data_IF_544178061064
#
_entry.id   IF_544178061064
#
_cell.length_a   1.000
_cell.length_b   1.000
_cell.length_c   1.000
_cell.angle_alpha   90.00
_cell.angle_beta   90.00
_cell.angle_gamma   90.00
#
_symmetry.space_group_name_H-M   'P 1'
#
loop_
_entity.id
_entity.type
_entity.pdbx_description
1 polymer ?
#
# COMPACT_ATOMS: atom_id res chain seq x y z
N UNK A 1 3.46 32.23 4.04
CA UNK A 1 2.44 31.23 3.32
C UNK A 1 2.40 30.86 1.96
N UNK A 2 1.99 31.66 1.28
CA UNK A 2 2.58 30.98 -0.04
C UNK A 2 3.67 30.40 -0.43
N UNK A 3 4.77 30.74 -0.06
CA UNK A 3 6.04 29.95 -0.34
C UNK A 3 6.14 28.68 0.41
N UNK A 4 5.41 28.56 1.54
CA UNK A 4 5.42 27.32 2.37
C UNK A 4 4.04 26.56 2.21
N UNK A 5 3.60 27.06 1.09
CA UNK A 5 2.08 26.26 0.31
C UNK A 5 3.01 25.62 -0.88
N UNK A 6 3.90 26.31 -1.77
CA UNK A 6 4.14 25.95 -2.53
C UNK A 6 5.68 24.92 -2.12
N UNK A 7 6.46 24.93 -1.23
CA UNK A 7 6.98 24.03 -0.97
C UNK A 7 6.23 22.46 -0.33
N UNK A 8 5.36 22.52 0.23
CA UNK A 8 4.30 21.33 -0.11
C UNK A 8 3.57 20.98 -1.27
N UNK A 9 4.08 21.48 -1.90
CA UNK A 9 3.14 20.99 -3.44
C UNK A 9 1.71 21.85 -3.80
N UNK A 10 1.73 23.21 -3.22
CA UNK A 10 0.03 23.40 -3.50
C UNK A 10 0.47 24.96 -3.92
N UNK A 11 -0.21 24.80 -5.14
CA UNK A 11 0.02 25.82 -6.36
C UNK A 11 -0.53 27.31 -6.03
N UNK A 12 -0.72 27.48 -4.29
CA UNK A 12 -1.53 28.51 -3.63
C UNK A 12 -0.77 29.94 -4.14
N UNK A 13 -1.61 31.30 -4.78
CA UNK A 13 -0.61 32.65 -4.89
C UNK A 13 -1.55 32.91 -3.47
N UNK A 14 -1.16 34.44 -3.08
CA UNK A 14 -1.45 35.25 -2.73
C UNK A 14 -3.18 35.58 -2.02
N UNK A 15 -3.69 35.40 -3.47
CA UNK A 15 -4.96 35.64 -3.70
C UNK A 15 -5.84 34.57 -3.73
N UNK A 16 -5.65 33.37 -3.21
CA UNK A 16 -6.24 32.33 -3.28
C UNK A 16 -6.36 31.96 -1.24
N UNK A 17 -5.03 32.49 -1.23
CA UNK A 17 -4.68 32.53 0.80
C UNK A 17 -5.87 33.12 0.90
N UNK A 18 -5.98 34.57 0.71
CA UNK A 18 -7.05 36.26 1.18
C UNK A 18 -8.23 35.17 0.76
N UNK A 19 -8.58 34.75 -0.09
CA UNK A 19 -10.10 34.07 -0.42
C UNK A 19 -10.05 32.90 0.80
N UNK A 20 -9.37 32.02 1.10
CA UNK A 20 -9.50 30.92 2.05
C UNK A 20 -9.69 31.30 3.17
N UNK A 21 -8.64 32.39 3.53
CA UNK A 21 -9.21 33.13 4.83
C UNK A 21 -10.83 34.14 5.20
N UNK A 22 -11.12 34.58 4.47
CA UNK A 22 -12.51 34.95 4.20
C UNK A 22 -13.55 33.98 3.79
N UNK A 23 -13.17 32.91 3.61
CA UNK A 23 -13.81 31.79 3.59
C UNK A 23 -14.74 32.08 2.35
N UNK A 24 -14.23 32.42 1.56
CA UNK A 24 -15.08 32.91 0.08
C UNK A 24 -14.13 31.80 -1.31
N UNK A 25 -13.54 30.97 -0.92
CA UNK A 25 -13.12 29.57 -1.55
C UNK A 25 -13.17 28.24 -0.68
N UNK A 26 -13.95 27.41 -1.10
CA UNK A 26 -13.81 26.23 -0.68
C UNK A 26 -12.37 25.20 -0.95
N UNK A 27 -11.97 24.46 0.57
CA UNK A 27 -10.71 24.14 0.40
C UNK A 27 -11.04 22.56 0.03
N UNK A 28 -10.59 21.79 -0.22
CA UNK A 28 -10.26 20.08 -0.74
C UNK A 28 -10.23 19.53 0.29
N UNK A 29 -10.40 17.70 0.63
CA UNK A 29 -9.88 17.10 1.51
C UNK A 29 -8.61 16.81 1.61
N UNK A 30 -7.94 17.16 0.25
CA UNK A 30 -6.57 17.09 0.15
C UNK A 30 -6.05 18.34 0.62
N UNK A 31 -6.29 19.31 0.43
CA UNK A 31 -5.84 20.72 1.08
C UNK A 31 -5.97 20.79 2.36
N UNK A 32 -7.26 20.08 2.92
CA UNK A 32 -7.37 20.31 4.35
C UNK A 32 -5.98 19.28 5.20
N UNK A 33 -5.68 18.00 4.46
CA UNK A 33 -4.76 17.17 5.23
C UNK A 33 -3.33 17.81 4.74
N UNK A 34 -2.83 18.39 3.97
CA UNK A 34 -1.53 19.30 3.44
C UNK A 34 -1.72 20.69 4.60
N UNK A 35 -2.39 20.94 5.08
CA UNK A 35 -2.82 22.56 5.59
C UNK A 35 -1.94 22.55 6.74
N UNK A 36 -1.66 21.39 8.20
CA UNK A 36 -1.16 21.31 9.17
C UNK A 36 0.46 21.49 8.54
N UNK A 37 0.76 20.96 8.17
CA UNK A 37 2.24 20.86 7.16
C UNK A 37 2.85 22.34 6.78
N UNK A 38 1.90 23.08 5.85
CA UNK A 38 1.86 24.58 5.55
C UNK A 38 2.30 25.58 6.54
N UNK A 39 1.06 25.10 7.63
CA UNK A 39 0.82 25.90 8.58
C UNK A 39 2.31 25.60 9.32
N UNK A 40 2.90 24.85 9.95
CA UNK A 40 3.99 24.59 10.54
C UNK A 40 4.96 25.43 9.66
N UNK A 41 5.06 24.62 8.42
CA UNK A 41 6.63 25.62 8.12
C UNK A 41 6.37 26.91 7.81
N UNK A 42 4.93 27.55 8.08
CA UNK A 42 5.06 28.98 7.64
C UNK A 42 5.08 29.63 9.52
N UNK A 43 4.45 28.92 10.54
CA UNK A 43 4.44 29.61 11.93
C UNK A 43 5.09 28.95 12.46
N UNK A 44 6.44 28.23 11.71
CA UNK A 44 7.90 27.61 13.17
C UNK A 44 7.23 26.89 14.05
N UNK A 45 5.63 26.28 13.90
CA UNK A 45 5.29 25.21 14.89
C UNK A 45 5.19 24.00 14.87
N UNK A 46 4.72 22.98 14.85
CA UNK A 46 3.40 21.73 14.70
C UNK A 46 2.26 22.46 15.02
N UNK A 47 1.14 21.78 14.05
CA UNK A 47 -0.13 22.42 13.79
C UNK A 47 -0.76 20.98 13.61
N UNK A 48 -1.60 20.52 14.27
CA UNK A 48 -2.37 19.27 13.77
C UNK A 48 -3.72 19.58 12.86
N UNK A 49 -4.27 18.52 12.80
CA UNK A 49 -5.91 18.87 11.79
C UNK A 49 -7.06 19.36 13.00
N UNK A 50 -6.85 18.86 13.69
CA UNK A 50 -7.36 19.17 14.90
C UNK A 50 -7.46 20.08 15.76
N UNK A 51 -5.97 20.91 15.46
CA UNK A 51 -6.01 22.32 15.73
C UNK A 51 -6.85 23.39 14.76
N UNK A 52 -6.79 22.78 13.47
CA UNK A 52 -7.30 23.26 12.76
C UNK A 52 -8.72 23.41 12.47
N UNK A 53 -9.66 22.53 13.07
CA UNK A 53 -10.76 22.05 12.82
C UNK A 53 -11.37 22.74 14.73
N UNK A 54 -10.46 23.68 14.97
CA UNK A 54 -11.11 23.78 16.69
C UNK A 54 -12.18 24.67 16.55
N UNK A 55 -13.46 24.49 16.12
CA UNK A 55 -14.36 25.30 16.43
C UNK A 55 -15.97 24.60 16.46
N UNK A 56 -16.40 25.61 17.24
CA UNK A 56 -18.05 25.24 17.15
C UNK A 56 -18.87 25.39 16.81
N UNK A 57 -18.86 25.88 15.26
CA UNK A 57 -19.44 25.34 14.28
C UNK A 57 -19.61 24.61 13.01
N UNK A 58 -20.18 24.09 12.88
CA UNK A 58 -20.50 22.87 11.62
C UNK A 58 -20.23 23.43 10.63
N UNK A 59 -19.29 22.56 9.95
CA UNK A 59 -18.66 22.35 9.03
C UNK A 59 -19.36 21.76 7.76
N UNK A 60 -19.77 22.78 6.52
CA UNK A 60 -20.08 22.25 5.42
C UNK A 60 -19.42 21.19 4.83
N UNK A 61 -19.80 19.77 4.70
CA UNK A 61 -18.69 18.92 3.81
C UNK A 61 -19.43 18.83 2.44
N UNK A 62 -21.06 19.19 2.23
CA UNK A 62 -21.61 19.58 0.99
C UNK A 62 -22.88 20.49 1.73
N UNK A 63 -23.89 21.18 0.73
CA UNK A 63 -24.60 21.42 0.77
C UNK A 63 -25.54 21.02 1.51
N UNK A 64 -25.41 19.50 1.77
CA UNK A 64 -26.46 18.88 2.62
C UNK A 64 -26.12 18.26 4.20
N UNK A 65 -24.89 17.81 3.74
CA UNK A 65 -23.74 17.27 4.84
C UNK A 65 -23.37 18.35 5.62
N UNK A 66 -23.13 18.34 6.81
CA UNK A 66 -22.66 19.22 7.69
C UNK A 66 -22.33 18.29 9.10
N UNK A 67 -21.28 18.42 9.56
CA UNK A 67 -20.29 17.83 10.84
C UNK A 67 -19.80 18.81 11.79
N UNK A 68 -19.82 18.72 13.14
CA UNK A 68 -18.79 19.73 14.08
C UNK A 68 -17.23 19.35 13.25
N UNK A 69 -16.91 20.60 13.25
CA UNK A 69 -15.26 20.21 13.11
C UNK A 69 -14.70 19.00 14.00
N UNK A 70 -15.23 19.19 15.22
CA UNK A 70 -14.54 17.37 16.13
C UNK A 70 -14.87 16.22 15.34
N UNK A 71 -16.05 16.08 14.91
CA UNK A 71 -16.31 14.63 13.97
C UNK A 71 -15.80 14.84 12.73
N UNK A 72 -15.23 15.90 12.12
CA UNK A 72 -14.23 15.85 10.71
C UNK A 72 -13.08 15.29 10.93
N UNK A 73 -12.53 15.65 11.79
CA UNK A 73 -11.50 15.77 12.52
C UNK A 73 -11.15 14.25 13.54
N UNK A 74 -12.35 13.45 13.98
CA UNK A 74 -12.49 11.85 14.17
C UNK A 74 -12.53 11.45 13.10
N UNK A 75 -13.35 11.84 11.98
CA UNK A 75 -12.83 10.28 10.70
C UNK A 75 -11.94 10.95 10.22
N UNK A 76 -11.36 11.87 9.98
CA UNK A 76 -9.87 12.03 9.18
C UNK A 76 -8.44 11.39 10.24
N UNK A 77 -8.93 10.66 12.07
CA UNK A 77 -8.12 9.73 12.62
C UNK A 77 -8.81 8.79 12.24
N UNK A 78 -9.66 8.23 11.81
CA UNK A 78 -10.22 7.00 11.46
C UNK A 78 -11.11 6.57 12.63
N UNK A 79 -11.43 7.71 13.64
CA UNK A 79 -12.48 7.36 14.46
C UNK A 79 -13.96 7.47 14.04
N UNK A 80 -15.01 6.98 14.64
CA UNK A 80 -16.40 7.15 14.51
C UNK A 80 -16.85 8.28 14.85
N UNK A 81 -17.79 8.96 14.34
CA UNK A 81 -18.09 10.27 15.39
C UNK A 81 -19.21 9.87 15.59
N UNK A 82 -19.13 10.61 16.60
CA UNK A 82 -20.54 10.75 17.47
C UNK A 82 -22.19 11.14 16.84
N UNK A 83 -22.26 12.35 16.23
CA UNK A 83 -22.70 13.01 16.06
C UNK A 83 -22.83 14.27 14.61
N UNK A 84 -22.73 13.40 13.62
CA UNK A 84 -22.66 13.22 12.42
C UNK A 84 -24.27 13.68 11.93
N UNK A 85 -24.96 14.49 11.46
CA UNK A 85 -25.96 15.08 10.88
C UNK A 85 -26.19 14.64 9.65
N UNK A 86 -26.58 13.55 8.89
CA UNK A 86 -26.92 12.85 8.26
C UNK A 86 -28.17 12.66 7.87
N UNK A 87 -28.74 13.91 6.69
CA UNK A 87 -29.83 13.28 6.47
C UNK A 87 -30.56 11.77 6.47
N UNK A 88 -31.58 11.37 6.94
CA UNK A 88 -32.32 10.69 7.27
C UNK A 88 -32.17 9.02 6.17
N UNK A 89 -32.31 9.87 5.08
CA UNK A 89 -33.00 8.79 3.95
C UNK A 89 -30.56 8.57 4.06
N UNK A 90 -29.89 8.98 3.73
CA UNK A 90 -28.38 8.26 3.66
C UNK A 90 -28.40 7.78 5.23
N UNK A 91 -29.07 8.04 6.33
CA UNK A 91 -28.65 7.10 7.39
C UNK A 91 -29.50 6.16 7.14
N UNK A 92 -30.66 5.63 6.26
CA UNK A 92 -31.47 4.86 5.85
C UNK A 92 -30.54 4.01 4.46
N UNK A 93 -29.76 4.34 4.26
CA UNK A 93 -29.03 3.98 2.57
C UNK A 93 -27.73 3.25 3.33
N UNK A 94 -27.21 3.70 4.92
CA UNK A 94 -25.94 3.39 5.36
C UNK A 94 -26.11 2.14 5.87
N UNK A 95 -27.37 2.40 6.90
CA UNK A 95 -28.04 1.17 7.98
C UNK A 95 -27.96 0.24 7.18
N UNK A 96 -28.31 0.14 6.00
CA UNK A 96 -28.58 -1.86 5.24
C UNK A 96 -27.50 -2.12 5.04
N UNK A 97 -25.79 -1.94 5.50
CA UNK A 97 -24.74 -2.25 5.77
C UNK A 97 -24.18 -2.57 7.24
N UNK A 98 -24.04 -3.31 7.97
CA UNK A 98 -23.46 -3.60 9.27
C UNK A 98 -22.67 -3.11 8.57
N UNK A 99 -21.60 -2.14 9.46
CA UNK A 99 -20.35 -2.22 9.45
C UNK A 99 -19.82 -2.65 11.02
N UNK A 100 -19.68 -3.57 11.36
CA UNK A 100 -19.79 -4.67 12.79
C UNK A 100 -18.25 -5.13 12.59
N UNK A 101 -17.63 -3.80 13.40
CA UNK A 101 -15.92 -3.96 13.71
C UNK A 101 -16.13 -4.28 15.40
N UNK A 102 -16.53 -5.18 15.73
CA UNK A 102 -15.53 -5.94 16.88
C UNK A 102 -15.52 -4.98 18.39
N UNK A 103 -16.89 -5.37 18.85
CA UNK A 103 -17.01 -4.99 20.14
C UNK A 103 -15.63 -5.54 20.65
N UNK A 104 -14.99 -4.55 21.63
CA UNK A 104 -14.23 -4.57 23.05
C UNK A 104 -15.14 -3.91 23.74
N UNK A 105 -14.86 -4.42 25.09
CA UNK A 105 -15.80 -4.52 26.11
C UNK A 105 -15.74 -2.81 27.06
N UNK A 106 -16.84 -1.72 26.46
CA UNK A 106 -16.86 -0.48 26.96
C UNK A 106 -17.49 -0.61 28.20
N UNK A 107 -17.84 0.54 29.32
CA UNK A 107 -18.01 0.17 30.63
C UNK A 107 -19.72 0.27 30.83
N UNK A 108 -20.14 -0.09 31.73
CA UNK A 108 -21.93 -0.45 31.89
C UNK A 108 -22.31 1.12 32.01
N UNK A 109 -23.53 0.57 31.58
CA UNK A 109 -24.50 1.88 30.96
C UNK A 109 -25.12 3.07 32.32
N UNK A 110 -24.74 4.41 32.28
CA UNK A 110 -25.53 5.09 32.81
C UNK A 110 -27.03 5.48 33.14
N UNK A 111 -27.85 5.40 33.89
CA UNK A 111 -29.19 5.66 33.73
C UNK A 111 -29.43 6.77 33.54
N UNK A 112 -30.43 6.68 32.29
CA UNK A 112 -31.10 7.84 31.45
C UNK A 112 -32.13 8.34 32.66
N UNK A 113 -31.97 10.05 31.86
CA UNK A 113 -33.05 10.68 33.08
C UNK A 113 -34.34 11.23 31.97
N UNK A 114 -35.69 10.77 32.69
CA UNK A 114 -36.76 11.04 31.76
C UNK A 114 -37.38 12.48 31.49
N UNK A 115 -36.31 13.57 31.18
CA UNK A 115 -36.79 14.68 31.09
C UNK A 115 -36.96 15.48 29.48
N UNK A 116 -36.12 14.95 28.97
CA UNK A 116 -35.59 15.71 27.34
C UNK A 116 -36.61 15.51 26.47
N UNK A 117 -37.22 16.44 26.17
CA UNK A 117 -38.37 16.82 24.87
C UNK A 117 -37.78 16.69 23.38
N UNK A 118 -38.48 15.70 23.03
CA UNK A 118 -37.87 15.51 21.33
C UNK A 118 -38.32 16.94 20.26
N UNK A 119 -37.31 17.15 19.41
CA UNK A 119 -37.97 18.12 18.59
C UNK A 119 -37.90 17.20 17.35
N UNK A 120 -38.87 16.70 17.11
CA UNK A 120 -39.09 15.76 16.07
C UNK A 120 -40.63 16.08 15.08
N UNK A 121 -41.34 16.43 15.95
CA UNK A 121 -42.62 16.88 15.38
C UNK A 121 -42.93 18.38 14.49
N UNK A 122 -42.18 18.01 13.62
CA UNK A 122 -42.92 19.00 12.05
C UNK A 122 -43.14 17.92 10.86
N UNK A 123 -44.02 18.04 10.20
CA UNK A 123 -45.02 16.98 9.35
C UNK A 123 -44.08 17.63 7.82
N UNK A 124 -43.45 17.22 7.55
CA UNK A 124 -42.87 16.79 5.84
C UNK A 124 -43.45 16.46 5.05
N UNK A 125 -44.52 17.64 4.13
CA UNK A 125 -45.28 17.04 3.01
C UNK A 125 -44.75 15.76 2.22
N UNK A 126 -45.41 14.99 1.43
CA UNK A 126 -45.30 13.77 0.99
C UNK A 126 -44.76 13.98 -0.13
N UNK A 127 -45.45 15.34 -1.06
CA UNK A 127 -45.13 15.64 -2.40
C UNK A 127 -43.94 15.76 -3.11
N UNK A 128 -42.29 15.60 -2.46
CA UNK A 128 -41.03 15.72 -3.12
C UNK A 128 -40.38 14.84 -3.60
N UNK A 129 -40.36 13.41 -3.09
CA UNK A 129 -39.80 12.54 -3.17
C UNK A 129 -39.93 11.72 -4.18
N UNK A 130 -39.84 12.10 -5.40
CA UNK A 130 -40.17 11.06 -6.65
C UNK A 130 -39.54 12.17 -7.45
N UNK A 131 -38.23 12.13 -7.73
CA UNK A 131 -37.26 12.83 -9.18
C UNK A 131 -35.78 13.25 -9.17
N UNK A 132 -35.29 13.46 -7.63
CA UNK A 132 -34.28 14.13 -7.59
C UNK A 132 -33.31 13.21 -7.37
N UNK A 133 -33.66 11.89 -6.55
CA UNK A 133 -32.95 11.02 -5.54
C UNK A 133 -32.46 9.66 -6.95
N UNK A 134 -32.81 9.93 -7.74
CA UNK A 134 -32.01 9.20 -8.86
C UNK A 134 -31.08 10.01 -9.68
N UNK A 135 -31.26 11.16 -10.00
CA UNK A 135 -30.34 12.50 -10.56
C UNK A 135 -29.32 12.38 -9.98
N UNK A 136 -29.39 12.28 -8.20
CA UNK A 136 -28.09 13.24 -7.46
C UNK A 136 -27.44 11.55 -6.94
N UNK A 137 -27.93 10.47 -7.50
CA UNK A 137 -27.04 9.01 -6.91
C UNK A 137 -26.01 8.73 -8.18
N UNK A 138 -26.62 9.14 -9.69
CA UNK A 138 -26.34 9.18 -10.92
C UNK A 138 -25.14 10.00 -11.48
N UNK A 139 -25.20 11.39 -10.56
CA UNK A 139 -24.35 12.32 -11.25
C UNK A 139 -23.09 12.68 -10.02
N UNK A 140 -23.08 12.25 -8.76
CA UNK A 140 -22.36 12.35 -7.77
C UNK A 140 -21.26 10.91 -6.93
N UNK A 141 -22.57 10.06 -7.08
CA UNK A 141 -22.04 8.61 -6.73
C UNK A 141 -21.37 7.80 -7.44
N UNK A 142 -22.06 7.59 -8.70
CA UNK A 142 -21.77 6.73 -9.84
C UNK A 142 -20.26 7.26 -10.35
N UNK A 143 -20.06 8.52 -10.48
CA UNK A 143 -18.09 8.94 -10.47
C UNK A 143 -17.43 8.83 -9.39
N UNK A 144 -18.06 9.00 -8.36
CA UNK A 144 -17.01 8.47 -6.86
C UNK A 144 -16.60 7.07 -7.03
N UNK A 145 -17.81 5.81 -7.29
CA UNK A 145 -17.75 5.04 -7.37
C UNK A 145 -16.65 4.28 -8.69
N UNK A 146 -16.87 4.80 -9.91
CA UNK A 146 -15.93 4.83 -10.50
C UNK A 146 -14.71 4.75 -10.67
N UNK A 147 -14.18 5.96 -10.16
CA UNK A 147 -13.30 6.48 -9.82
C UNK A 147 -12.19 5.23 -8.70
N UNK A 148 -13.30 4.95 -8.03
CA UNK A 148 -12.75 4.08 -6.26
C UNK A 148 -12.52 2.48 -7.01
N UNK A 149 -13.52 2.06 -7.73
CA UNK A 149 -13.07 0.89 -8.64
C UNK A 149 -11.91 0.87 -9.90
N UNK A 150 -11.98 1.78 -10.37
CA UNK A 150 -10.11 2.21 -11.28
C UNK A 150 -8.96 1.85 -10.71
N UNK A 151 -9.39 2.92 -9.15
CA UNK A 151 -8.46 3.28 -8.62
C UNK A 151 -7.74 1.33 -8.29
N UNK A 152 -9.05 0.83 -7.48
CA UNK A 152 -8.84 -0.45 -7.00
C UNK A 152 -8.18 -1.36 -8.43
N UNK A 153 -8.98 -1.20 -9.90
CA UNK A 153 -8.67 -2.46 -10.70
C UNK A 153 -6.99 -1.73 -11.37
N UNK A 154 -6.85 -0.67 -11.14
CA UNK A 154 -5.36 -0.16 -11.96
C UNK A 154 -4.03 -0.53 -10.49
N UNK A 155 -4.34 -0.30 -9.31
CA UNK A 155 -3.87 -1.27 -7.98
C UNK A 155 -3.38 -2.52 -7.85
N UNK A 156 -4.93 -3.50 -8.82
CA UNK A 156 -4.24 -5.08 -8.28
C UNK A 156 -3.39 -5.88 -8.92
N UNK A 157 -2.85 -5.31 -10.54
CA UNK A 157 -1.58 -5.87 -10.20
C UNK A 157 -0.30 -5.67 -9.45
N UNK A 158 -0.56 -4.50 -9.03
CA UNK A 158 1.51 -4.28 -8.51
C UNK A 158 0.61 -4.88 -7.27
N UNK A 159 -0.61 -5.00 -6.60
CA UNK A 159 -1.00 -5.36 -5.24
C UNK A 159 -0.39 -6.91 -5.25
N UNK A 160 -0.60 -7.31 -6.35
CA UNK A 160 -0.59 -8.88 -6.31
C UNK A 160 0.79 -9.17 -6.95
N UNK A 161 1.64 -8.58 -7.68
CA UNK A 161 3.21 -8.64 -7.51
C UNK A 161 3.88 -8.14 -6.19
N UNK A 162 3.40 -7.19 -5.47
CA UNK A 162 3.78 -7.02 -4.01
C UNK A 162 3.72 -8.05 -3.18
N UNK A 163 2.39 -8.68 -3.08
CA UNK A 163 2.31 -9.89 -2.42
C UNK A 163 3.21 -11.03 -2.85
N UNK A 164 3.59 -11.22 -4.13
CA UNK A 164 4.30 -12.53 -4.93
C UNK A 164 5.48 -12.36 -3.90
N UNK A 165 6.16 -11.10 -4.18
CA UNK A 165 7.76 -10.19 -3.56
C UNK A 165 7.87 -10.62 -2.15
N UNK A 166 6.64 -10.73 -1.40
CA UNK A 166 6.70 -10.48 -0.09
C UNK A 166 6.92 -9.76 0.22
N UNK A 167 6.52 -8.42 -0.33
CA UNK A 167 6.61 -6.91 -0.03
C UNK A 167 5.66 -6.40 0.74
N UNK A 168 4.52 -7.24 1.31
CA UNK A 168 3.57 -6.52 1.43
C UNK A 168 3.30 -7.11 2.88
N UNK A 169 3.26 -6.12 3.19
CA UNK A 169 3.17 -5.95 5.50
C UNK A 169 1.98 -6.39 5.75
N UNK A 170 2.46 -7.17 6.73
CA UNK A 170 1.47 -7.74 7.48
C UNK A 170 0.28 -6.94 7.60
N UNK A 171 -0.86 -7.09 7.56
CA UNK A 171 -2.44 -6.15 7.72
C UNK A 171 -1.81 -4.75 6.44
N UNK A 172 -1.05 -5.04 5.36
CA UNK A 172 -0.88 -3.71 4.33
C UNK A 172 -2.47 -3.76 3.85
N UNK A 173 -2.45 -3.15 2.83
CA UNK A 173 -3.61 -2.11 2.51
C UNK A 173 -3.76 -1.86 0.58
N UNK A 174 -4.69 -1.73 0.13
CA UNK A 174 -4.38 -1.38 -1.10
C UNK A 174 -4.10 0.42 -1.21
N UNK A 175 -4.29 1.33 0.03
CA UNK A 175 -3.93 2.40 0.25
C UNK A 175 -2.06 2.28 0.41
N UNK A 176 -1.43 1.22 0.37
CA UNK A 176 -0.07 1.00 0.67
C UNK A 176 0.51 1.20 -0.79
N UNK A 177 0.10 0.41 -1.71
CA UNK A 177 0.25 0.33 -3.37
C UNK A 177 0.53 1.72 -3.59
N UNK A 178 -1.20 2.33 -3.65
CA UNK A 178 -1.14 4.04 -3.82
C UNK A 178 -0.15 4.80 -3.30
N UNK A 179 0.17 4.72 -1.79
CA UNK A 179 1.27 5.78 -1.55
C UNK A 179 2.92 5.47 -2.28
N UNK A 180 3.13 4.16 -2.55
CA UNK A 180 3.89 3.58 -2.86
C UNK A 180 4.03 4.24 -4.16
N UNK A 181 3.16 4.27 -5.32
CA UNK A 181 2.73 5.23 -6.66
C UNK A 181 3.43 6.61 -6.22
N UNK A 182 2.46 7.25 -5.36
CA UNK A 182 3.22 8.45 -5.11
C UNK A 182 4.38 9.03 -4.57
N UNK A 183 4.83 8.11 -3.77
CA UNK A 183 6.34 8.18 -3.90
C UNK A 183 7.41 7.75 -4.71
N UNK A 184 6.68 7.75 -5.85
CA UNK A 184 7.60 7.36 -6.97
C UNK A 184 7.94 8.36 -7.91
N UNK A 185 9.09 8.73 -8.58
CA UNK A 185 9.47 9.64 -9.51
C UNK A 185 9.90 9.07 -10.89
N UNK A 186 9.92 10.10 -12.01
CA UNK A 186 11.09 9.58 -12.92
C UNK A 186 12.15 8.43 -13.02
N UNK A 187 12.97 8.82 -12.02
CA UNK A 187 14.23 7.57 -11.90
C UNK A 187 12.98 5.98 -11.70
N UNK A 188 12.46 6.33 -10.73
CA UNK A 188 11.85 4.50 -9.97
C UNK A 188 11.22 3.87 -11.93
N UNK A 189 10.13 5.24 -12.23
CA UNK A 189 10.07 4.91 -13.84
C UNK A 189 10.43 4.34 -14.75
N UNK A 190 11.98 4.72 -15.01
CA UNK A 190 12.92 4.61 -15.88
C UNK A 190 13.42 2.85 -15.31
N UNK A 191 13.56 3.03 -13.90
CA UNK A 191 14.18 1.78 -13.18
C UNK A 191 13.21 0.55 -13.47
N UNK A 192 11.89 0.65 -13.32
CA UNK A 192 11.09 0.04 -13.54
C UNK A 192 10.81 -0.54 -15.18
N UNK A 193 10.84 0.18 -15.98
CA UNK A 193 10.76 0.07 -17.31
C UNK A 193 12.50 -0.99 -17.76
N UNK A 194 13.14 -0.66 -17.22
CA UNK A 194 14.44 -1.90 -17.48
C UNK A 194 14.34 -3.15 -16.68
N UNK A 195 13.88 -2.66 -15.31
CA UNK A 195 13.28 -4.46 -14.85
C UNK A 195 12.30 -5.03 -15.05
N UNK A 196 11.22 -4.73 -15.88
CA UNK A 196 9.48 -5.07 -16.18
C UNK A 196 8.93 -5.27 -14.96
N UNK A 197 9.27 -4.26 -14.09
CA UNK A 197 8.30 -3.88 -12.99
C UNK A 197 7.24 -2.52 -12.55
N UNK A 198 6.26 -2.68 -12.24
CA UNK A 198 5.70 -1.21 -12.32
C UNK A 198 6.43 -0.58 -11.12
N UNK A 199 6.33 0.79 -11.38
CA UNK A 199 7.27 2.09 -10.50
C UNK A 199 7.45 1.52 -9.23
N UNK A 200 5.86 1.50 -8.51
CA UNK A 200 5.29 1.21 -7.50
C UNK A 200 5.99 -0.02 -6.51
N UNK A 201 6.72 -1.30 -7.48
CA UNK A 201 7.06 -1.93 -6.96
C UNK A 201 8.86 -1.35 -6.72
N UNK A 202 8.80 -1.09 -7.59
CA UNK A 202 10.56 -0.31 -7.42
C UNK A 202 10.49 0.88 -6.08
N UNK A 203 9.40 1.39 -5.94
CA UNK A 203 9.81 1.88 -4.46
C UNK A 203 9.44 1.20 -3.31
N UNK A 204 8.84 0.17 -3.46
CA UNK A 204 8.52 -0.71 -2.74
C UNK A 204 9.77 -1.57 -1.97
N UNK A 205 10.23 -2.03 -3.30
CA UNK A 205 11.38 -2.50 -3.11
C UNK A 205 12.76 -1.83 -2.35
N UNK A 206 13.15 -0.41 -2.65
CA UNK A 206 13.65 0.32 -2.43
C UNK A 206 13.75 0.13 -0.79
N UNK A 207 11.99 0.76 -0.64
CA UNK A 207 12.08 0.94 1.03
C UNK A 207 12.75 -0.01 1.85
N UNK A 208 12.08 -1.57 1.29
CA UNK A 208 12.76 -2.50 2.11
C UNK A 208 14.27 -2.86 1.88
N UNK A 209 14.84 -2.68 1.15
CA UNK A 209 16.29 -2.44 1.07
C UNK A 209 16.81 -1.49 1.90
N UNK A 210 16.97 -0.16 1.76
CA UNK A 210 17.39 0.89 2.16
C UNK A 210 16.62 1.75 3.04
N UNK A 211 15.38 1.77 3.31
CA UNK A 211 14.13 2.60 4.23
C UNK A 211 14.43 3.80 3.13
N UNK A 212 14.51 4.30 1.80
CA UNK A 212 14.29 5.23 1.05
C UNK A 212 14.09 4.98 -0.47
N UNK A 213 13.51 5.75 -1.34
CA UNK A 213 13.58 5.77 -2.66
C UNK A 213 14.84 5.89 -3.35
N UNK A 214 14.97 4.69 -4.72
CA UNK A 214 15.76 4.95 -5.56
C UNK A 214 16.59 5.96 -5.88
N UNK A 215 15.75 7.04 -5.92
CA UNK A 215 16.18 8.16 -6.52
C UNK A 215 17.04 8.65 -5.27
N UNK A 216 16.59 8.70 -3.93
CA UNK A 216 16.86 9.36 -2.58
C UNK A 216 18.46 8.17 -2.40
N UNK A 217 18.13 7.13 -2.26
CA UNK A 217 19.09 6.71 -1.59
C UNK A 217 20.58 6.93 -2.78
N UNK A 218 20.00 7.15 -4.30
CA UNK A 218 20.96 7.99 -5.26
C UNK A 218 21.86 8.85 -4.70
N UNK A 219 21.20 9.92 -4.23
CA UNK A 219 21.77 11.09 -3.74
C UNK A 219 22.12 11.07 -2.65
N UNK A 220 21.63 10.08 -1.61
CA UNK A 220 22.53 9.98 -0.51
C UNK A 220 23.90 9.26 -0.90
N UNK A 221 23.64 8.38 -1.47
CA UNK A 221 25.23 7.95 -1.63
C UNK A 221 26.56 8.79 -2.43
N UNK A 222 25.76 9.75 -3.57
CA UNK A 222 26.67 10.61 -4.17
C UNK A 222 27.08 11.79 -2.90
N UNK A 223 26.01 11.94 -1.59
CA UNK A 223 26.79 13.11 -0.40
C UNK A 223 27.62 12.45 0.08
N UNK A 224 27.92 11.20 0.36
CA UNK A 224 29.10 10.24 1.29
C UNK A 224 29.98 10.27 -0.01
N UNK A 225 30.19 10.07 -0.70
CA UNK A 225 31.37 9.69 -1.76
C UNK A 225 32.14 11.09 -1.91
N UNK A 226 31.75 12.14 -1.45
CA UNK A 226 32.71 12.99 -0.98
C UNK A 226 33.33 13.62 -2.52
N UNK A 227 32.01 13.71 -3.45
CA UNK A 227 32.83 14.39 -4.86
C UNK A 227 32.95 15.39 -4.70
N UNK A 228 34.65 15.87 -5.04
CA UNK A 228 34.69 17.31 -5.01
C UNK A 228 33.77 18.43 -4.81
N UNK A 229 33.86 19.53 -4.30
CA UNK A 229 32.92 20.36 -4.53
C UNK A 229 33.32 21.51 -5.97
N UNK A 230 34.35 21.26 -6.59
CA UNK A 230 35.15 21.52 -7.64
C UNK A 230 34.84 20.83 -8.91
N UNK A 231 34.00 19.66 -8.67
CA UNK A 231 33.50 18.62 -9.68
C UNK A 231 32.91 19.16 -10.82
N UNK A 232 33.26 18.84 -12.34
CA UNK A 232 31.95 19.33 -13.10
C UNK A 232 31.18 18.65 -12.88
N UNK A 233 30.15 19.16 -13.74
CA UNK A 233 28.61 18.29 -13.88
C UNK A 233 28.07 17.09 -14.86
N UNK A 234 29.73 16.86 -15.34
CA UNK A 234 29.43 15.90 -16.11
C UNK A 234 30.19 14.91 -14.96
N UNK A 235 31.30 15.11 -14.41
CA UNK A 235 31.97 13.94 -13.51
C UNK A 235 30.32 13.64 -13.10
N UNK A 236 29.67 14.71 -11.90
CA UNK A 236 28.88 14.27 -11.07
C UNK A 236 27.41 13.00 -11.59
N UNK A 237 27.49 13.86 -12.88
CA UNK A 237 26.51 12.98 -13.45
C UNK A 237 27.30 11.31 -14.22
N UNK A 238 28.16 11.42 -14.36
CA UNK A 238 28.78 10.00 -14.37
C UNK A 238 29.29 9.45 -13.11
N UNK A 239 29.52 10.13 -12.39
CA UNK A 239 29.10 9.08 -11.19
C UNK A 239 27.64 8.62 -10.90
N UNK A 240 27.04 9.56 -10.71
CA UNK A 240 25.23 9.08 -10.44
C UNK A 240 25.06 8.22 -11.55
N UNK A 241 25.06 8.21 -12.69
CA UNK A 241 25.00 6.69 -13.62
C UNK A 241 25.83 5.62 -13.06
N UNK A 242 27.01 5.24 -12.43
CA UNK A 242 27.76 4.33 -11.62
C UNK A 242 26.74 3.58 -10.63
N UNK A 243 26.14 5.22 -9.80
CA UNK A 243 25.50 4.56 -8.59
C UNK A 243 23.86 3.69 -8.86
N UNK A 244 23.55 4.66 -10.36
CA UNK A 244 21.87 3.95 -10.23
C UNK A 244 22.14 2.97 -10.86
N UNK A 245 23.19 2.11 -11.53
CA UNK A 245 23.18 1.00 -12.28
C UNK A 245 23.91 -0.16 -11.09
N UNK A 246 24.79 0.82 -10.35
CA UNK A 246 24.95 -0.43 -8.92
C UNK A 246 23.30 -0.52 -8.15
N UNK A 247 22.87 0.20 -8.12
CA UNK A 247 21.27 -0.19 -7.08
C UNK A 247 20.31 -0.81 -7.86
N UNK A 248 20.54 -0.44 -9.41
CA UNK A 248 19.90 -1.34 -10.11
C UNK A 248 19.93 -2.84 -10.35
N UNK A 249 21.52 -3.40 -10.13
CA UNK A 249 21.67 -4.57 -9.80
C UNK A 249 21.27 -5.00 -8.54
N UNK A 250 21.65 -4.46 -7.60
CA UNK A 250 21.17 -4.68 -6.09
C UNK A 250 19.60 -5.25 -6.02
N UNK A 251 18.52 -4.27 -6.83
CA UNK A 251 17.06 -4.43 -6.89
C UNK A 251 16.93 -5.75 -7.94
N UNK A 252 17.52 -5.99 -9.02
CA UNK A 252 17.34 -7.28 -9.65
C UNK A 252 18.05 -8.23 -8.73
N UNK A 253 18.86 -8.56 -8.28
CA UNK A 253 19.31 -9.28 -7.09
C UNK A 253 18.36 -9.72 -6.37
N UNK A 254 17.69 -8.94 -5.65
CA UNK A 254 16.50 -8.78 -4.47
C UNK A 254 15.15 -9.13 -5.35
N UNK A 255 14.48 -8.64 -6.52
CA UNK A 255 13.67 -9.44 -7.13
C UNK A 255 13.64 -10.94 -7.01
N UNK A 256 15.17 -11.40 -7.28
CA UNK A 256 15.32 -13.08 -7.84
C UNK A 256 14.79 -13.58 -6.47
N UNK A 257 16.02 -13.16 -5.44
CA UNK A 257 15.89 -13.48 -4.28
C UNK A 257 14.38 -13.96 -3.36
N UNK A 258 13.79 -12.70 -3.49
CA UNK A 258 12.51 -12.68 -3.40
C UNK A 258 11.65 -13.94 -3.85
N UNK A 259 11.67 -13.56 -5.31
CA UNK A 259 10.87 -15.20 -6.51
C UNK A 259 11.36 -15.84 -5.67
N UNK A 260 12.77 -16.99 -5.54
CA UNK A 260 13.43 -17.94 -5.05
C UNK A 260 12.55 -18.43 -3.60
N UNK A 261 12.13 -17.18 -2.96
CA UNK A 261 11.54 -17.50 -1.61
C UNK A 261 9.74 -17.47 -1.78
N UNK A 262 9.41 -17.14 -2.85
CA UNK A 262 7.86 -17.15 -3.34
C UNK A 262 7.94 -18.41 -4.00
N UNK A 263 8.87 -18.94 -4.87
CA UNK A 263 8.78 -20.82 -4.96
C UNK A 263 8.63 -21.74 -3.48
N UNK A 264 9.31 -21.55 -2.77
CA UNK A 264 9.71 -22.22 -1.33
C UNK A 264 8.79 -22.33 -0.71
N UNK A 265 7.56 -20.95 -0.75
CA UNK A 265 6.39 -21.55 0.05
C UNK A 265 5.57 -21.83 -0.47
N UNK A 266 5.34 -22.39 -1.74
CA UNK A 266 4.32 -23.82 -2.25
C UNK A 266 5.04 -25.16 -1.70
N UNK A 267 6.22 -25.09 -1.40
CA UNK A 267 6.72 -26.13 -1.30
C UNK A 267 6.36 -26.60 0.61
N UNK A 268 6.78 -25.19 1.40
CA UNK A 268 6.69 -25.07 2.76
C UNK A 268 4.90 -25.46 3.17
N UNK A 269 4.53 -24.64 2.26
CA UNK A 269 3.06 -25.88 2.65
C UNK A 269 2.47 -26.87 2.14
N UNK A 270 3.14 -27.63 1.24
CA UNK A 270 3.10 -28.86 0.37
C UNK A 270 3.97 -29.85 2.17
N UNK A 271 5.22 -29.35 2.19
CA UNK A 271 5.82 -30.10 3.01
C UNK A 271 5.59 -29.92 4.68
N UNK A 272 4.64 -29.16 5.14
CA UNK A 272 4.71 -28.08 5.96
C UNK A 272 6.33 -27.84 6.81
N UNK A 273 7.52 -28.01 6.23
CA UNK A 273 8.64 -27.15 6.48
C UNK A 273 9.41 -26.06 6.38
N UNK A 274 10.03 -25.85 6.44
CA UNK A 274 10.37 -23.98 6.57
C UNK A 274 11.29 -24.14 5.55
N UNK A 275 11.36 -23.22 4.69
CA UNK A 275 12.04 -22.93 3.35
C UNK A 275 13.61 -22.97 3.52
N UNK A 276 14.51 -22.80 4.58
CA UNK A 276 15.22 -23.26 4.98
C UNK A 276 15.96 -24.74 4.63
N UNK A 277 14.84 -25.52 4.98
CA UNK A 277 14.99 -27.09 5.10
C UNK A 277 14.85 -27.36 3.78
N UNK A 278 13.95 -26.94 2.83
CA UNK A 278 13.56 -27.60 1.73
C UNK A 278 14.64 -26.65 0.68
N UNK A 279 15.40 -25.95 1.27
CA UNK A 279 16.72 -24.94 0.74
C UNK A 279 17.70 -26.28 0.32
N UNK A 280 17.86 -26.88 1.87
CA UNK A 280 18.95 -27.89 2.22
C UNK A 280 18.79 -29.09 2.02
N UNK A 281 17.52 -29.77 1.13
CA UNK A 281 17.18 -31.42 0.59
C UNK A 281 17.47 -30.83 -0.81
N UNK A 282 17.30 -30.24 -1.23
CA UNK A 282 17.24 -29.44 -2.70
C UNK A 282 18.58 -29.25 -3.20
N UNK A 283 19.42 -28.75 -2.36
CA UNK A 283 21.17 -28.67 -2.38
C UNK A 283 21.75 -30.09 -2.48
N UNK A 284 20.87 -31.17 -1.10
CA UNK A 284 21.67 -32.38 -1.37
C UNK A 284 21.17 -33.21 -2.38
N UNK A 285 20.45 -32.94 -3.05
CA UNK A 285 19.43 -33.49 -4.26
C UNK A 285 20.12 -32.99 -5.52
N UNK A 286 20.54 -32.22 -6.13
CA UNK A 286 20.99 -31.47 -6.98
C UNK A 286 22.17 -30.64 -7.39
N UNK A 287 22.63 -29.98 -5.79
CA UNK A 287 23.91 -29.51 -5.51
C UNK A 287 23.32 -28.01 -5.90
N UNK A 288 22.22 -27.54 -6.03
CA UNK A 288 21.96 -26.16 -6.52
C UNK A 288 20.57 -26.00 -6.01
N UNK A 289 20.51 -24.63 -6.07
CA UNK A 289 18.98 -24.25 -5.87
C UNK A 289 17.69 -25.08 -6.19
N UNK A 290 16.39 -25.68 -6.27
CA UNK A 290 15.34 -25.68 -6.93
C UNK A 290 15.26 -25.10 -8.30
N UNK A 291 15.24 -23.30 -7.90
CA UNK A 291 14.94 -22.90 -9.15
C UNK A 291 16.07 -23.24 -9.97
N UNK A 292 17.46 -22.95 -9.61
CA UNK A 292 18.61 -23.34 -10.82
C UNK A 292 18.53 -24.25 -11.14
N UNK A 293 17.68 -25.59 -10.76
CA UNK A 293 17.43 -26.61 -11.47
C UNK A 293 16.87 -26.56 -12.26
N UNK A 294 15.38 -26.27 -11.55
CA UNK A 294 14.25 -26.03 -12.86
C UNK A 294 15.35 -24.97 -14.05
N UNK A 295 15.79 -24.39 -13.93
CA UNK A 295 15.98 -23.08 -15.15
C UNK A 295 17.10 -24.04 -16.04
N UNK A 296 17.85 -25.17 -15.10
CA UNK A 296 18.78 -25.84 -15.84
C UNK A 296 17.97 -27.30 -16.99
N UNK A 297 16.85 -27.41 -16.29
CA UNK A 297 16.09 -28.53 -16.86
C UNK A 297 15.22 -28.06 -17.95
N UNK A 298 15.03 -26.99 -17.79
CA UNK A 298 13.67 -26.18 -18.60
C UNK A 298 14.90 -25.82 -20.13
N UNK A 299 15.97 -25.07 -19.78
CA UNK A 299 17.40 -25.11 -21.13
C UNK A 299 17.71 -26.45 -21.46
N UNK A 300 17.57 -27.37 -20.99
CA UNK A 300 17.99 -28.61 -21.21
C UNK A 300 16.79 -29.05 -22.54
N UNK A 301 15.46 -28.91 -22.12
CA UNK A 301 14.59 -29.47 -21.85
C UNK A 301 14.41 -29.08 -23.88
N UNK A 302 14.24 -27.79 -23.93
CA UNK A 302 14.11 -27.31 -25.43
C UNK A 302 14.56 -25.86 -24.83
N UNK A 303 15.60 -25.56 -25.35
CA UNK A 303 16.77 -24.16 -25.70
C UNK A 303 16.16 -23.18 -26.06
N UNK A 304 15.33 -23.91 -27.31
CA UNK A 304 14.71 -22.52 -28.30
C UNK A 304 13.34 -22.15 -28.19
N UNK A 305 13.03 -22.87 -26.88
CA UNK A 305 10.98 -22.59 -26.72
C UNK A 305 10.89 -21.38 -26.64
N UNK A 306 9.80 -21.10 -26.79
CA UNK A 306 8.99 -19.45 -27.68
C UNK A 306 9.26 -19.32 -25.45
N UNK A 307 8.94 -17.54 -25.39
CA UNK A 307 9.01 -17.26 -24.01
C UNK A 307 7.57 -18.03 -23.46
N UNK A 308 6.35 -18.38 -24.20
CA UNK A 308 5.58 -19.09 -23.39
C UNK A 308 5.31 -20.24 -23.17
N UNK A 309 6.24 -20.78 -24.03
CA UNK A 309 6.38 -22.35 -24.20
C UNK A 309 7.28 -22.46 -22.54
N UNK A 310 8.60 -21.56 -23.06
CA UNK A 310 8.99 -21.63 -21.17
C UNK A 310 8.58 -21.54 -20.11
N UNK A 311 7.65 -20.85 -19.87
CA UNK A 311 7.06 -20.73 -18.94
C UNK A 311 5.96 -22.11 -18.35
N UNK A 312 5.25 -22.43 -19.57
CA UNK A 312 4.78 -23.92 -19.40
C UNK A 312 5.86 -25.19 -18.90
N UNK A 313 6.96 -24.91 -19.59
CA UNK A 313 7.60 -25.95 -19.37
C UNK A 313 7.93 -25.68 -17.74
N UNK A 314 8.40 -24.27 -17.42
CA UNK A 314 8.70 -23.99 -15.94
C UNK A 314 7.57 -24.63 -14.84
N UNK A 315 6.41 -24.04 -14.93
CA UNK A 315 5.13 -24.59 -13.80
C UNK A 315 5.02 -26.14 -14.15
N UNK A 316 5.50 -26.98 -15.48
CA UNK A 316 5.91 -28.54 -15.06
C UNK A 316 6.59 -29.42 -14.18
N UNK A 317 8.04 -28.34 -15.00
CA UNK A 317 9.19 -28.65 -13.66
C UNK A 317 9.08 -28.64 -13.08
N UNK A 318 9.02 -26.87 -12.35
CA UNK A 318 8.55 -26.70 -10.45
C UNK A 318 7.58 -27.88 -10.07
N UNK A 319 6.28 -28.05 -10.39
CA UNK A 319 5.87 -29.30 -9.72
C UNK A 319 6.43 -30.62 -9.52
N UNK A 320 7.56 -30.85 -11.09
CA UNK A 320 8.26 -31.98 -10.77
C UNK A 320 9.24 -32.58 -9.81
N UNK A 321 9.89 -30.85 -9.61
CA UNK A 321 10.75 -30.44 -8.31
C UNK A 321 10.44 -30.55 -7.24
N UNK A 322 9.37 -30.24 -7.24
CA UNK A 322 8.70 -30.20 -5.60
C UNK A 322 7.98 -31.35 -5.18
N UNK A 323 7.38 -32.45 -5.90
CA UNK A 323 6.80 -34.08 -5.92
C UNK A 323 8.55 -34.82 -5.73
N UNK A 324 10.02 -34.29 -6.28
CA UNK A 324 10.97 -34.92 -5.84
C UNK A 324 11.85 -34.55 -4.01
N UNK A 325 11.77 -33.20 -3.99
CA UNK A 325 11.95 -32.77 -2.34
C UNK A 325 10.74 -33.36 -1.90
N UNK A 326 9.60 -33.37 -2.07
CA UNK A 326 8.47 -34.23 -1.16
C UNK A 326 8.56 -35.29 -0.56
N UNK A 327 8.83 -36.15 -1.57
CA UNK A 327 9.37 -37.83 -1.60
C UNK A 327 10.61 -37.80 -1.08
N UNK A 328 11.73 -37.09 -0.70
CA UNK A 328 12.94 -36.85 -0.30
C UNK A 328 12.80 -36.61 0.97
N UNK A 329 12.01 -35.66 1.87
CA UNK A 329 11.66 -35.36 2.94
C UNK A 329 10.55 -36.55 3.95
N UNK A 330 9.90 -37.03 2.98
CA UNK A 330 9.08 -38.53 3.43
C UNK A 330 10.21 -39.52 3.55
N UNK A 331 11.38 -39.80 2.89
CA UNK A 331 12.19 -40.61 2.69
C UNK A 331 13.12 -40.58 3.66
N UNK A 332 13.43 -39.36 4.42
CA UNK A 332 14.36 -39.01 5.39
C UNK A 332 13.74 -39.02 7.01
N UNK A 333 12.01 -39.25 6.69
CA UNK A 333 11.91 -38.97 8.28
C UNK A 333 11.26 -40.89 8.14
N UNK A 334 10.85 -41.53 7.27
CA UNK A 334 11.00 -42.91 7.52
C UNK A 334 12.48 -43.39 7.83
N UNK A 335 13.68 -43.32 7.01
CA UNK A 335 14.43 -43.20 7.11
C UNK A 335 15.15 -43.07 8.81
N UNK A 336 14.58 -42.10 9.15
CA UNK A 336 15.46 -41.54 10.54
C UNK A 336 15.17 -42.07 11.57
N UNK A 337 13.85 -42.96 11.60
CA UNK A 337 12.99 -43.21 12.79
C UNK A 337 13.55 -45.00 13.13
N UNK A 338 14.08 -45.61 12.12
CA UNK A 338 14.74 -46.47 11.85
C UNK A 338 16.43 -46.69 12.35
N UNK A 339 17.20 -45.73 12.52
CA UNK A 339 18.18 -45.55 13.24
C UNK A 339 18.22 -45.35 14.37
N UNK A 340 17.04 -44.53 14.54
CA UNK A 340 16.61 -44.21 16.20
C UNK A 340 16.32 -45.56 17.09
N UNK A 341 15.39 -45.81 16.06
CA UNK A 341 14.93 -47.52 17.02
C UNK A 341 16.42 -48.33 17.15
N UNK A 342 17.26 -49.04 15.72
CA UNK A 342 17.81 -49.35 16.62
C UNK A 342 19.33 -49.19 17.48
N UNK A 343 19.69 -47.77 17.50
CA UNK A 343 20.63 -47.25 18.73
C UNK A 343 19.64 -47.52 20.04
N UNK A 344 18.33 -47.33 19.49
CA UNK A 344 17.60 -47.40 21.27
C UNK A 344 17.95 -48.69 21.89
N UNK A 345 17.65 -49.46 21.10
CA UNK A 345 17.75 -51.11 21.07
C UNK A 345 19.05 -51.83 22.01
N UNK A 346 20.18 -51.25 21.92
CA UNK A 346 21.82 -51.42 22.08
C UNK A 346 22.12 -50.81 23.75
#
# INVERSE_FOLDING_TARGET
>A
MSDAARLCGLAWDRSRIAALERGAKSISIEELVVLPFVLGVACERQVTVSELLDSPDLVALTPQIHGSARDIADILAGETPEDIIVPSRVADAIGRGTWDFGRIAGPPPVPSDPGAHSFTDLPLSPELAGGADEEIDAQVREPIRNLAARTILEAMPVARRAFELGLWPRGGTVGDVTRWAWLGGETEELAGRRLGEPPAIIVALSLALWGRTLSAERDHILSEKSVPSAATRDTVRSVRGRITRNLLNQLSGDIRLRELAGENREIEKATGRGAAFVALVARDLWGNSLANERDRLVAESEPDASPDRRRELRERVTRQLVDQVTEEIRRRETGGDGQRQEEAGR
#
